data_IF_050988931795
#
_entry.id   IF_050988931795
#
_cell.length_a   1.000
_cell.length_b   1.000
_cell.length_c   1.000
_cell.angle_alpha   90.00
_cell.angle_beta   90.00
_cell.angle_gamma   90.00
#
_symmetry.space_group_name_H-M   'P 1'
#
loop_
_entity.id
_entity.type
_entity.pdbx_description
1 polymer ?
#
# COMPACT_ATOMS: atom_id res chain seq x y z
N UNK A 1 2.65 -11.78 -12.10
CA UNK A 1 2.20 -10.30 -10.93
C UNK A 1 1.76 -11.72 -9.91
N UNK A 2 1.97 -12.04 -8.92
CA UNK A 2 1.92 -13.14 -8.20
C UNK A 2 0.01 -12.53 -7.72
N UNK A 3 -0.53 -13.06 -7.11
CA UNK A 3 -1.46 -12.78 -6.26
C UNK A 3 -1.29 -12.47 -5.20
N UNK A 4 -0.33 -12.64 -4.73
CA UNK A 4 0.52 -12.27 -3.29
C UNK A 4 1.30 -10.92 -3.71
N UNK A 5 2.05 -10.76 -5.29
CA UNK A 5 2.90 -9.40 -5.39
C UNK A 5 2.22 -8.57 -6.68
N UNK A 6 0.99 -8.76 -6.75
CA UNK A 6 -0.14 -8.05 -7.35
C UNK A 6 -0.80 -7.10 -5.70
N UNK A 7 -0.68 -8.03 -5.03
CA UNK A 7 -1.29 -7.55 -3.15
C UNK A 7 -0.50 -6.16 -2.80
N UNK A 8 1.31 -6.68 -2.87
CA UNK A 8 2.08 -6.09 -2.66
C UNK A 8 2.34 -4.57 -3.76
N UNK A 9 2.70 -5.13 -5.01
CA UNK A 9 2.38 -3.86 -6.04
C UNK A 9 0.90 -3.02 -5.60
N UNK A 10 -0.26 -3.34 -5.59
CA UNK A 10 -1.77 -3.13 -5.00
C UNK A 10 -1.39 -2.39 -3.79
N UNK A 11 -0.47 -2.55 -2.95
CA UNK A 11 -0.38 -2.41 -1.51
C UNK A 11 0.72 -1.11 -1.76
N UNK A 12 1.75 -1.00 -2.94
CA UNK A 12 2.64 -0.08 -2.53
C UNK A 12 2.66 0.40 -3.66
N UNK A 13 1.66 0.61 -4.35
CA UNK A 13 1.13 1.31 -5.56
C UNK A 13 0.75 2.99 -4.90
N UNK A 14 0.08 2.54 -4.32
CA UNK A 14 -0.34 3.52 -3.62
C UNK A 14 1.02 4.92 -2.70
N UNK A 15 1.90 4.28 -2.40
CA UNK A 15 3.01 4.68 -1.84
C UNK A 15 4.05 5.47 -3.27
N UNK A 16 4.50 4.48 -4.28
CA UNK A 16 4.88 5.23 -5.04
C UNK A 16 3.95 5.73 -5.80
N UNK A 17 2.90 6.05 -6.10
CA UNK A 17 2.17 7.00 -6.54
C UNK A 17 2.34 8.20 -5.44
N UNK A 18 2.46 8.03 -4.21
CA UNK A 18 2.79 9.15 -3.44
C UNK A 18 4.16 9.87 -3.61
N UNK A 19 4.71 8.81 -3.95
CA UNK A 19 6.31 9.26 -3.84
C UNK A 19 6.91 10.07 -5.29
N UNK A 20 6.27 9.28 -6.40
CA UNK A 20 6.13 10.01 -7.91
C UNK A 20 5.63 11.38 -7.70
N UNK A 21 4.60 11.63 -7.27
CA UNK A 21 3.61 12.60 -6.93
C UNK A 21 4.67 13.62 -6.28
N UNK A 22 5.04 13.24 -5.11
CA UNK A 22 6.41 14.21 -4.21
C UNK A 22 7.73 14.86 -5.40
N UNK A 23 8.03 14.21 -5.85
CA UNK A 23 9.31 14.17 -6.93
C UNK A 23 8.65 14.99 -8.07
N UNK A 24 7.43 15.20 -9.24
CA UNK A 24 6.94 15.41 -10.08
C UNK A 24 6.58 16.55 -9.20
N UNK A 25 6.24 17.17 -7.91
CA UNK A 25 6.33 18.55 -7.13
C UNK A 25 7.64 19.09 -6.81
N UNK A 26 8.30 18.59 -6.75
CA UNK A 26 9.73 19.28 -6.95
C UNK A 26 10.43 20.16 -8.28
N UNK A 27 10.02 19.80 -9.51
CA UNK A 27 9.84 20.10 -10.75
C UNK A 27 9.42 21.59 -10.97
N UNK A 28 8.13 21.81 -10.22
CA UNK A 28 7.17 23.44 -10.62
C UNK A 28 7.83 23.79 -9.10
N UNK A 29 8.44 23.85 -8.52
CA UNK A 29 8.98 24.76 -7.05
C UNK A 29 10.71 25.05 -7.65
N UNK A 30 11.27 24.34 -8.41
CA UNK A 30 12.64 24.78 -9.03
C UNK A 30 12.51 26.53 -9.77
N UNK A 31 11.42 25.93 -10.75
CA UNK A 31 10.97 27.01 -11.43
C UNK A 31 10.37 28.22 -10.68
N UNK A 32 9.45 28.21 -9.18
CA UNK A 32 9.26 28.65 -8.63
C UNK A 32 9.63 29.74 -7.77
N UNK A 33 11.35 29.10 -7.26
CA UNK A 33 12.10 29.52 -6.51
C UNK A 33 13.57 30.60 -7.05
N UNK A 34 13.27 30.91 -8.33
CA UNK A 34 13.58 31.29 -9.26
C UNK A 34 13.04 32.95 -9.31
N UNK A 35 11.52 32.79 -9.28
CA UNK A 35 10.62 34.31 -9.40
C UNK A 35 10.67 35.22 -7.67
N UNK A 36 11.15 35.86 -8.05
CA UNK A 36 10.68 37.02 -6.58
C UNK A 36 9.02 37.09 -6.54
N UNK A 37 8.51 36.88 -7.17
CA UNK A 37 7.01 37.38 -7.01
C UNK A 37 6.69 36.26 -6.72
N UNK A 38 6.68 35.36 -6.63
CA UNK A 38 6.02 33.94 -5.78
C UNK A 38 6.82 33.28 -4.11
N UNK A 39 8.19 34.08 -4.34
CA UNK A 39 8.46 33.67 -2.54
C UNK A 39 7.42 33.30 -0.99
N UNK A 40 5.99 33.82 -1.11
CA UNK A 40 5.22 33.81 -0.30
C UNK A 40 4.86 32.27 -0.57
N UNK A 41 4.26 31.73 -2.28
CA UNK A 41 3.62 30.99 -2.29
C UNK A 41 4.65 29.50 -2.33
N UNK A 42 6.13 29.85 -2.70
CA UNK A 42 7.25 29.03 -2.18
C UNK A 42 7.24 28.77 -1.02
N UNK A 43 7.31 29.55 0.13
CA UNK A 43 7.45 29.40 1.66
C UNK A 43 6.27 28.49 2.28
N UNK A 44 5.13 28.22 1.74
CA UNK A 44 3.72 27.12 2.05
C UNK A 44 4.32 26.11 1.01
N UNK A 45 4.44 26.12 0.09
CA UNK A 45 4.88 25.03 -1.06
C UNK A 45 5.93 23.84 -1.03
N UNK A 46 7.11 24.70 -0.52
CA UNK A 46 8.24 24.20 -0.26
C UNK A 46 8.09 22.67 0.89
N UNK A 47 6.96 22.73 1.71
CA UNK A 47 7.00 21.71 1.88
C UNK A 47 5.73 20.49 1.75
N UNK A 48 5.43 20.87 0.59
CA UNK A 48 4.57 19.33 -0.20
C UNK A 48 5.13 18.34 -0.76
N UNK A 49 6.44 18.38 -1.23
CA UNK A 49 7.50 17.69 -1.62
C UNK A 49 7.75 16.23 -0.28
N UNK A 50 8.13 16.76 0.94
CA UNK A 50 8.71 16.24 2.21
C UNK A 50 7.40 15.78 2.43
N UNK A 51 6.07 16.24 2.60
CA UNK A 51 5.07 15.73 3.18
C UNK A 51 4.30 14.42 2.49
N UNK A 52 4.76 14.51 0.93
CA UNK A 52 4.24 13.27 -0.30
C UNK A 52 5.09 11.98 -0.07
N UNK A 53 6.47 12.73 0.50
CA UNK A 53 7.40 11.54 0.86
C UNK A 53 7.35 11.61 1.80
N UNK A 54 6.84 11.81 3.07
CA UNK A 54 6.42 10.87 4.19
C UNK A 54 5.03 10.47 4.63
N UNK A 55 3.33 10.89 3.77
CA UNK A 55 3.50 10.02 3.06
C UNK A 55 3.45 8.81 2.21
N UNK A 56 4.33 8.55 1.30
CA UNK A 56 4.66 7.84 0.66
C UNK A 56 5.41 6.58 1.92
N UNK A 57 6.35 7.12 3.29
CA UNK A 57 7.08 6.36 3.42
C UNK A 57 5.92 5.26 4.91
N UNK A 58 4.76 5.99 5.34
CA UNK A 58 4.04 5.54 6.12
C UNK A 58 2.96 4.77 5.46
N UNK A 59 2.64 4.77 4.29
CA UNK A 59 2.11 3.92 3.72
C UNK A 59 2.81 2.63 3.06
N UNK A 60 4.26 2.70 2.61
CA UNK A 60 5.14 2.17 2.48
C UNK A 60 5.06 1.10 3.73
N UNK A 61 5.10 1.27 5.03
CA UNK A 61 5.07 1.33 6.32
C UNK A 61 4.18 0.32 6.75
N UNK A 62 3.02 0.95 6.68
CA UNK A 62 1.76 0.51 7.17
C UNK A 62 1.83 -0.98 6.03
N UNK A 63 1.78 -0.78 5.03
CA UNK A 63 2.27 -2.39 3.97
C UNK A 63 2.66 -2.86 4.40
N UNK A 64 4.53 -2.81 5.13
CA UNK A 64 5.44 -3.81 5.57
C UNK A 64 4.60 -4.18 6.57
N UNK A 65 4.05 -3.67 7.86
CA UNK A 65 3.75 -3.91 8.56
C UNK A 65 2.28 -4.88 8.86
N UNK A 66 1.32 -4.73 7.80
CA UNK A 66 0.50 -6.10 7.21
C UNK A 66 1.03 -7.21 6.90
N UNK A 67 2.08 -6.75 5.95
CA UNK A 67 3.02 -8.36 5.58
C UNK A 67 3.43 -8.78 6.92
N UNK A 68 4.01 -7.92 8.01
CA UNK A 68 4.47 -8.61 9.12
C UNK A 68 3.76 -9.37 10.24
N UNK A 69 2.60 -8.52 10.26
CA UNK A 69 1.53 -9.10 11.06
C UNK A 69 1.05 -10.58 10.66
N UNK A 70 0.66 -10.28 9.23
CA UNK A 70 0.40 -11.54 8.37
C UNK A 70 1.61 -12.95 8.38
N UNK A 71 3.05 -12.51 8.36
CA UNK A 71 3.74 -13.84 8.31
C UNK A 71 3.93 -14.65 9.75
N UNK A 72 4.01 -13.75 10.86
CA UNK A 72 3.60 -13.87 12.39
C UNK A 72 2.71 -14.75 12.59
N UNK A 73 1.41 -15.51 11.75
CA UNK A 73 0.45 -16.36 12.01
C UNK A 73 -0.93 -15.60 12.34
N UNK A 74 -0.21 -14.84 13.58
CA UNK A 74 -1.18 -13.78 14.55
C UNK A 74 -1.92 -13.31 13.49
N UNK A 75 -2.19 -12.48 12.49
CA UNK A 75 -2.97 -11.76 11.69
C UNK A 75 -3.52 -12.65 10.08
N UNK A 76 -4.39 -11.95 9.89
CA UNK A 76 -5.55 -12.17 8.98
C UNK A 76 -5.08 -12.04 7.46
N UNK A 77 -3.58 -13.14 7.28
CA UNK A 77 -3.91 -14.19 6.06
C UNK A 77 -4.07 -12.93 4.33
N UNK A 78 -3.68 -14.02 3.28
CA UNK A 78 -3.35 -13.26 1.96
C UNK A 78 -3.98 -13.56 1.08
N UNK A 79 -5.00 -13.14 -0.26
CA UNK A 79 -5.57 -12.94 -1.37
C UNK A 79 -5.23 -13.42 -2.34
N UNK A 80 -5.49 -14.22 -2.96
CA UNK A 80 -5.36 -14.09 -4.70
C UNK A 80 -5.48 -12.92 -6.12
N UNK A 81 -5.47 -11.85 -5.37
CA UNK A 81 -5.64 -10.47 -6.17
C UNK A 81 -4.57 -9.12 -5.80
N UNK A 82 -4.86 -9.21 -4.39
CA UNK A 82 -5.21 -7.61 -4.03
C UNK A 82 -4.60 -7.30 -2.38
N UNK A 83 -5.49 -8.60 -1.49
CA UNK A 83 -5.56 -7.87 -0.29
C UNK A 83 -5.40 -9.41 0.13
N UNK A 84 -5.79 -9.48 1.44
CA UNK A 84 -5.52 -10.88 2.92
C UNK A 84 -6.52 -11.90 2.55
N UNK A 85 -6.96 -12.25 3.11
CA UNK A 85 -7.48 -13.88 3.17
C UNK A 85 -8.29 -13.59 4.25
N UNK A 86 -9.40 -14.76 4.05
CA UNK A 86 -10.91 -14.93 4.82
C UNK A 86 -9.94 -15.75 6.05
N UNK A 87 -10.88 -15.67 7.20
CA UNK A 87 -10.30 -17.07 8.38
C UNK A 87 -10.79 -18.43 8.57
N UNK A 88 -10.60 -19.04 9.48
CA UNK A 88 -11.00 -20.35 9.32
C UNK A 88 -12.78 -20.93 9.33
N UNK A 89 -13.55 -21.22 8.13
CA UNK A 89 -15.04 -21.33 8.36
C UNK A 89 -15.07 -22.53 7.79
N UNK A 90 -14.98 -24.11 8.77
CA UNK A 90 -15.76 -25.05 8.57
C UNK A 90 -17.31 -25.27 7.95
N UNK A 91 -16.59 -25.93 6.55
CA UNK A 91 -17.93 -25.81 5.47
C UNK A 91 -18.46 -27.84 5.20
N UNK A 92 -19.11 -27.88 4.33
CA UNK A 92 -19.40 -29.04 4.06
C UNK A 92 -18.72 -30.29 3.76
N UNK A 93 -17.44 -29.91 3.13
CA UNK A 93 -16.34 -30.70 3.03
C UNK A 93 -14.95 -30.52 3.42
N UNK A 94 -15.28 -29.51 4.89
CA UNK A 94 -13.61 -29.45 5.89
C UNK A 94 -13.50 -27.51 5.47
N UNK A 95 -13.01 -26.96 6.66
CA UNK A 95 -13.19 -25.46 6.92
C UNK A 95 -12.80 -24.96 5.74
N UNK A 96 -13.18 -23.63 5.45
CA UNK A 96 -12.38 -22.52 4.05
C UNK A 96 -11.92 -21.06 4.63
N UNK A 97 -11.08 -20.56 3.92
CA UNK A 97 -10.93 -19.03 4.01
C UNK A 97 -11.06 -18.46 2.79
N UNK A 98 -10.85 -17.48 2.52
CA UNK A 98 -11.33 -16.42 1.41
C UNK A 98 -9.98 -15.86 0.60
N UNK A 99 -10.61 -15.94 -0.22
CA UNK A 99 -9.26 -14.56 -1.21
C UNK A 99 -9.92 -13.32 -1.31
N UNK A 100 -9.34 -12.12 -0.09
CA UNK A 100 -10.09 -10.68 0.31
C UNK A 100 -9.78 -10.01 -1.01
N UNK A 101 -9.74 -10.56 -2.09
CA UNK A 101 -9.28 -9.47 -3.62
C UNK A 101 -9.50 -9.92 -4.47
N UNK A 102 -9.86 -11.28 -5.03
CA UNK A 102 -10.44 -12.27 -6.32
C UNK A 102 -11.43 -13.17 -5.85
N UNK A 103 -11.94 -13.06 -4.17
CA UNK A 103 -13.38 -13.45 -4.15
C UNK A 103 -13.14 -15.11 -4.16
N UNK A 104 -12.08 -15.72 -4.24
CA UNK A 104 -12.15 -17.55 -4.23
C UNK A 104 -12.18 -18.02 -2.82
N UNK A 105 -13.03 -19.25 -2.95
CA UNK A 105 -13.07 -19.91 -1.50
C UNK A 105 -11.77 -20.57 -1.62
N UNK A 106 -11.03 -21.32 -0.12
CA UNK A 106 -9.86 -21.77 -0.09
C UNK A 106 -10.00 -22.68 1.07
N UNK A 107 -9.86 -24.41 0.83
CA UNK A 107 -10.33 -24.64 2.29
C UNK A 107 -9.39 -24.99 3.28
N UNK A 108 -9.78 -25.39 4.34
CA UNK A 108 -9.14 -25.29 5.75
C UNK A 108 -7.12 -25.92 5.71
N UNK A 109 -7.58 -26.90 4.78
CA UNK A 109 -6.28 -27.39 3.82
C UNK A 109 -5.95 -26.43 3.13
N UNK A 110 -5.90 -25.07 2.63
CA UNK A 110 -5.23 -24.36 2.06
C UNK A 110 -4.84 -23.07 2.95
N UNK A 111 -4.65 -23.00 4.37
CA UNK A 111 -4.79 -21.44 5.02
C UNK A 111 -4.41 -21.68 6.26
N UNK A 112 -4.60 -22.86 7.55
CA UNK A 112 -4.59 -22.90 8.48
C UNK A 112 -4.02 -21.97 9.31
#
# INVERSE_FOLDING_TARGET
>A
MDRWTWMMVRMYAPALGALALGLLLMLPLGMLRESPVLAGVYAMARWLPALAIAVSVTLALVATVRLWRWDQGRSQLVCECGGLLGRERTGRFGAYRKCLACNRNVNERYYT
#
